data_IF_246780047671
#
_entry.id   IF_246780047671
#
_cell.length_a   1.000
_cell.length_b   1.000
_cell.length_c   1.000
_cell.angle_alpha   90.00
_cell.angle_beta   90.00
_cell.angle_gamma   90.00
#
_symmetry.space_group_name_H-M   'P 1'
#
loop_
_entity.id
_entity.type
_entity.pdbx_description
1 polymer ?
#
# COMPACT_ATOMS: atom_id res chain seq x y z
N UNK A 1 -8.15 5.76 13.42
CA UNK A 1 -6.74 5.24 13.46
C UNK A 1 -6.67 4.59 11.84
N UNK A 2 -7.48 3.58 11.42
CA UNK A 2 -7.98 3.65 10.16
C UNK A 2 -7.65 4.87 9.17
N UNK A 3 -8.52 5.70 9.51
CA UNK A 3 -8.99 6.86 9.03
C UNK A 3 -7.52 8.08 8.84
N UNK A 4 -6.92 7.79 9.88
CA UNK A 4 -5.58 9.09 9.61
C UNK A 4 -4.24 8.47 9.37
N UNK A 5 -4.52 6.87 9.05
CA UNK A 5 -2.91 6.11 7.71
C UNK A 5 -3.51 6.55 6.43
N UNK A 6 -4.78 6.18 6.23
CA UNK A 6 -5.30 6.48 5.07
C UNK A 6 -5.35 7.88 4.60
N UNK A 7 -5.40 8.94 5.56
CA UNK A 7 -5.11 10.53 5.17
C UNK A 7 -4.04 11.08 5.02
N UNK A 8 -2.58 9.75 5.73
CA UNK A 8 -1.77 10.43 5.64
C UNK A 8 -0.89 9.94 3.42
N UNK A 9 -1.45 8.85 3.88
CA UNK A 9 -1.39 8.26 2.37
C UNK A 9 -1.60 9.01 1.57
N UNK A 10 -2.98 9.85 1.29
CA UNK A 10 -3.70 10.49 0.47
C UNK A 10 -2.48 11.62 0.46
N UNK A 11 -2.37 12.18 1.18
CA UNK A 11 -1.71 13.65 1.64
C UNK A 11 -0.21 13.42 1.03
N UNK A 12 0.48 12.54 1.48
CA UNK A 12 1.50 12.26 0.51
C UNK A 12 1.46 11.46 -0.85
N UNK A 13 0.85 11.02 -1.31
CA UNK A 13 0.30 11.19 -2.71
C UNK A 13 0.06 12.28 -3.46
N UNK A 14 -0.67 13.20 -2.62
CA UNK A 14 -1.09 14.35 -3.43
C UNK A 14 0.14 14.94 -3.40
N UNK A 15 0.78 15.51 -2.40
CA UNK A 15 1.91 16.39 -2.08
C UNK A 15 3.21 15.74 -3.56
N UNK A 16 3.23 14.74 -3.11
CA UNK A 16 4.11 13.79 -4.22
C UNK A 16 3.38 14.85 -5.81
N UNK A 17 2.17 14.14 -6.18
CA UNK A 17 1.74 14.83 -7.43
C UNK A 17 1.74 16.22 -7.66
N UNK A 18 1.72 17.18 -6.67
CA UNK A 18 1.84 18.43 -6.58
C UNK A 18 3.61 18.51 -6.75
N UNK A 19 4.59 18.04 -6.16
CA UNK A 19 5.85 18.06 -7.10
C UNK A 19 6.24 17.55 -7.83
N UNK A 20 5.77 16.81 -8.77
CA UNK A 20 5.46 15.99 -9.83
C UNK A 20 5.47 16.59 -10.90
N UNK A 21 4.01 17.32 -10.82
CA UNK A 21 3.60 18.51 -12.05
C UNK A 21 4.59 19.58 -12.21
N UNK A 22 4.74 19.98 -10.67
CA UNK A 22 6.07 21.26 -10.85
C UNK A 22 7.63 21.11 -11.68
N UNK A 23 7.69 20.35 -10.82
CA UNK A 23 9.35 19.24 -11.99
C UNK A 23 8.73 18.71 -13.33
N UNK A 24 7.96 18.75 -13.95
CA UNK A 24 7.08 18.16 -14.97
C UNK A 24 7.31 19.94 -15.72
N UNK A 25 6.79 21.11 -15.20
CA UNK A 25 6.29 22.13 -15.72
C UNK A 25 7.39 22.59 -15.44
N UNK A 26 8.75 22.93 -14.36
CA UNK A 26 9.90 23.25 -14.77
C UNK A 26 11.22 22.96 -15.88
N UNK A 27 10.83 21.00 -16.50
CA UNK A 27 11.46 20.51 -17.23
C UNK A 27 10.61 20.88 -18.51
N UNK A 28 9.81 21.54 -18.91
CA UNK A 28 9.14 22.08 -19.88
C UNK A 28 9.35 21.42 -21.31
N UNK A 29 10.02 21.04 -21.14
CA UNK A 29 10.36 20.37 -22.72
C UNK A 29 9.51 18.97 -23.36
N UNK A 30 8.45 18.82 -22.05
CA UNK A 30 7.47 17.98 -22.44
C UNK A 30 7.59 16.65 -23.56
N UNK A 31 8.94 15.96 -23.36
CA UNK A 31 9.01 15.58 -24.07
C UNK A 31 8.82 14.01 -23.11
N UNK A 32 7.76 13.78 -23.38
CA UNK A 32 7.25 12.44 -23.03
C UNK A 32 6.70 12.53 -21.46
N UNK A 33 5.90 12.06 -21.35
CA UNK A 33 4.97 11.86 -20.21
C UNK A 33 5.64 10.90 -19.18
N UNK A 34 6.55 11.70 -17.81
CA UNK A 34 6.85 11.00 -17.45
C UNK A 34 6.24 9.87 -16.81
N UNK A 35 6.59 8.47 -16.74
CA UNK A 35 5.94 7.65 -15.96
C UNK A 35 5.94 7.73 -14.48
N UNK A 36 4.98 7.48 -14.17
CA UNK A 36 5.05 7.07 -12.11
C UNK A 36 5.66 6.23 -11.62
N UNK A 37 6.43 6.43 -10.77
CA UNK A 37 7.03 5.19 -9.87
C UNK A 37 5.92 4.07 -9.34
N UNK A 38 6.59 3.57 -9.48
CA UNK A 38 5.71 2.23 -8.81
C UNK A 38 5.09 2.73 -7.53
N UNK A 39 6.05 3.46 -6.93
CA UNK A 39 5.63 4.13 -5.21
C UNK A 39 4.00 4.82 -5.18
N UNK A 40 4.63 5.93 -6.14
CA UNK A 40 3.66 6.71 -6.76
C UNK A 40 2.11 6.08 -7.13
N UNK A 41 2.37 4.97 -8.33
CA UNK A 41 1.13 4.41 -8.46
C UNK A 41 0.29 3.50 -7.25
N UNK A 42 1.26 3.11 -6.67
CA UNK A 42 0.86 2.16 -5.63
C UNK A 42 0.10 3.43 -4.17
N UNK A 43 0.37 4.48 -3.92
CA UNK A 43 -0.04 5.54 -3.33
C UNK A 43 -1.84 5.63 -4.11
N UNK A 44 -1.46 6.45 -5.40
CA UNK A 44 -2.77 6.62 -5.93
C UNK A 44 -3.83 5.46 -5.73
N UNK A 45 -3.61 4.25 -5.95
CA UNK A 45 -4.67 2.93 -5.97
C UNK A 45 -4.42 3.08 -4.47
N UNK A 46 -3.96 3.06 -3.46
CA UNK A 46 -4.69 3.61 -2.00
C UNK A 46 -5.63 4.40 -1.58
N UNK A 47 -5.46 5.44 -2.24
CA UNK A 47 -6.19 7.00 -2.15
C UNK A 47 -7.38 6.67 -2.71
N UNK A 48 -7.05 6.06 -4.14
CA UNK A 48 -8.72 5.62 -5.20
C UNK A 48 -9.30 5.00 -4.00
N UNK A 49 -9.00 4.04 -3.68
CA UNK A 49 -9.60 2.77 -2.96
C UNK A 49 -10.24 3.61 -1.93
N UNK A 50 -9.63 4.21 -0.94
CA UNK A 50 -10.30 4.76 0.55
C UNK A 50 -10.91 5.75 -0.37
N UNK A 51 -11.04 6.81 -1.11
CA UNK A 51 -12.08 7.25 -1.63
C UNK A 51 -13.38 6.81 -2.04
N UNK A 52 -13.66 5.60 -1.97
CA UNK A 52 -14.55 4.72 -2.21
C UNK A 52 -15.37 4.71 -1.06
N UNK A 53 -14.95 4.83 -0.08
CA UNK A 53 -15.59 4.56 1.24
C UNK A 53 -16.48 5.91 1.66
N UNK A 54 -16.41 6.59 0.92
CA UNK A 54 -17.14 8.39 0.79
C UNK A 54 -18.51 8.04 0.35
N UNK A 55 -18.69 7.36 -0.04
CA UNK A 55 -19.41 7.39 -1.35
C UNK A 55 -20.36 5.31 -1.16
N UNK A 56 -19.98 5.01 -0.85
CA UNK A 56 -20.13 3.45 -0.53
C UNK A 56 -20.12 2.91 0.42
N UNK A 57 -20.80 2.02 0.90
CA UNK A 57 -20.75 1.06 2.00
C UNK A 57 -19.10 0.64 2.32
N UNK A 58 -18.92 0.05 2.96
CA UNK A 58 -17.19 -0.50 3.26
C UNK A 58 -17.75 -2.15 2.61
N UNK A 59 -18.95 -2.61 3.10
CA UNK A 59 -19.35 -4.21 2.91
C UNK A 59 -19.20 -4.38 1.17
N UNK A 60 -19.37 -3.44 0.48
CA UNK A 60 -19.01 -3.68 -0.95
C UNK A 60 -17.77 -4.01 -1.18
N UNK A 61 -16.57 -3.64 -0.50
CA UNK A 61 -15.14 -3.73 -0.67
C UNK A 61 -14.31 -4.46 0.69
N UNK A 62 -14.69 -5.55 0.50
CA UNK A 62 -14.22 -6.62 1.33
C UNK A 62 -12.94 -7.82 0.90
N UNK A 63 -12.22 -6.94 0.14
CA UNK A 63 -10.77 -7.86 -0.07
C UNK A 63 -10.02 -6.93 0.50
N UNK A 64 -9.40 -6.79 1.71
CA UNK A 64 -8.58 -6.42 2.45
C UNK A 64 -7.06 -6.98 1.50
N UNK A 65 -6.62 -7.92 1.27
CA UNK A 65 -5.64 -7.89 0.74
C UNK A 65 -4.83 -7.28 -0.22
N UNK A 66 -5.32 -6.74 -1.17
CA UNK A 66 -5.01 -5.57 -2.01
C UNK A 66 -4.39 -4.34 -1.54
N UNK A 67 -5.38 -3.74 -0.30
CA UNK A 67 -4.79 -2.58 0.43
C UNK A 67 -3.37 -3.18 1.38
N UNK A 68 -3.34 -4.12 1.33
CA UNK A 68 -2.33 -4.80 2.52
C UNK A 68 -1.06 -4.68 1.37
N UNK A 69 -1.45 -5.28 0.77
CA UNK A 69 -0.31 -5.66 -0.60
C UNK A 69 0.31 -4.30 -1.09
N UNK A 70 -0.35 -3.69 -0.93
CA UNK A 70 0.23 -1.79 -1.48
C UNK A 70 0.60 -1.03 -0.48
N UNK A 71 0.11 -1.08 0.79
CA UNK A 71 0.46 -0.92 2.09
C UNK A 71 2.36 -0.93 2.75
N UNK A 72 2.08 -2.68 2.39
CA UNK A 72 3.48 -2.93 2.99
C UNK A 72 4.40 -2.74 1.92
N UNK A 73 4.09 -2.59 0.52
CA UNK A 73 4.94 -2.35 -0.81
C UNK A 73 5.35 -0.64 0.04
N UNK A 74 4.45 0.05 -0.57
CA UNK A 74 4.75 1.95 0.33
C UNK A 74 5.82 1.84 1.75
N UNK A 75 5.57 0.91 2.71
CA UNK A 75 5.89 0.53 3.83
C UNK A 75 7.93 0.07 3.33
N UNK A 76 7.73 -0.64 2.43
CA UNK A 76 9.08 -1.54 1.95
C UNK A 76 9.73 -0.28 1.47
N UNK A 77 9.31 0.59 0.82
CA UNK A 77 9.84 1.69 0.12
C UNK A 77 10.52 3.11 0.67
N UNK A 78 9.75 3.05 1.99
CA UNK A 78 10.00 4.18 3.13
C UNK A 78 10.58 3.56 4.49
N UNK A 79 11.20 2.66 3.89
CA UNK A 79 11.95 1.65 5.05
C UNK A 79 10.89 1.40 6.60
N UNK A 80 9.63 1.66 6.53
CA UNK A 80 9.01 1.69 7.60
C UNK A 80 8.41 0.51 7.88
N UNK A 81 8.75 -0.18 9.35
CA UNK A 81 8.30 -2.01 9.56
C UNK A 81 6.85 -1.74 9.61
N UNK A 82 6.05 -2.65 9.47
CA UNK A 82 4.80 -3.04 9.52
C UNK A 82 4.50 -4.40 10.94
N UNK A 83 3.71 -4.01 11.73
CA UNK A 83 3.20 -5.15 12.65
C UNK A 83 1.71 -5.36 11.94
N UNK A 84 1.13 -6.34 12.71
CA UNK A 84 0.29 -7.44 12.24
C UNK A 84 -1.24 -5.63 12.70
N UNK A 85 -1.09 -5.54 13.92
CA UNK A 85 -1.67 -4.57 14.13
C UNK A 85 -1.85 -3.51 12.88
N UNK A 86 -0.82 -2.94 13.42
CA UNK A 86 -0.63 -1.40 11.54
C UNK A 86 -1.03 -1.80 10.67
N UNK A 87 -0.81 -3.51 10.37
CA UNK A 87 -1.16 -3.41 8.53
C UNK A 87 -2.87 -3.60 8.78
N UNK A 88 -3.73 -4.50 9.78
CA UNK A 88 -4.90 -4.68 10.03
C UNK A 88 -5.74 -3.33 9.64
N UNK A 89 -5.21 -2.84 10.75
CA UNK A 89 -5.45 -0.58 10.57
C UNK A 89 -5.65 -0.04 9.44
N UNK A 90 -4.73 -0.74 8.49
CA UNK A 90 -4.78 -0.18 6.78
C UNK A 90 -6.00 -0.56 6.03
N UNK A 91 -6.67 -1.23 6.48
CA UNK A 91 -8.22 -1.87 5.98
C UNK A 91 -9.01 -1.42 6.24
N UNK A 92 -10.52 -1.19 6.00
CA UNK A 92 -11.58 -1.01 5.99
C UNK A 92 -12.63 -2.46 6.59
N UNK A 93 -11.44 -3.66 6.23
CA UNK A 93 -12.64 -4.72 7.20
C UNK A 93 -12.73 -5.32 8.61
N UNK A 94 -13.35 -5.86 8.82
CA UNK A 94 -13.12 -6.59 10.24
C UNK A 94 -11.61 -6.97 10.65
N UNK A 95 -11.52 -7.02 11.82
CA UNK A 95 -9.82 -7.73 12.35
C UNK A 95 -10.03 -8.80 12.07
N UNK A 96 -10.85 -9.72 12.46
CA UNK A 96 -10.99 -11.08 11.70
C UNK A 96 -10.76 -12.02 10.39
N UNK A 97 -11.50 -10.97 9.39
CA UNK A 97 -11.18 -11.13 8.11
C UNK A 97 -10.15 -10.83 7.86
N UNK A 98 -9.52 -9.27 8.09
CA UNK A 98 -7.88 -9.66 7.97
C UNK A 98 -7.08 -9.77 8.33
N UNK A 99 -6.80 -10.54 9.48
CA UNK A 99 -6.32 -11.60 9.94
C UNK A 99 -5.89 -12.83 9.14
N UNK A 100 -7.33 -13.29 8.59
CA UNK A 100 -7.46 -14.98 7.59
C UNK A 100 -6.39 -14.15 6.26
N UNK A 101 -6.59 -13.16 5.59
CA UNK A 101 -6.35 -12.66 4.61
C UNK A 101 -4.73 -12.46 4.96
N UNK A 102 -4.41 -12.21 6.12
CA UNK A 102 -2.68 -12.51 5.96
C UNK A 102 -2.37 -13.98 6.31
N UNK A 103 -2.89 -15.11 6.81
CA UNK A 103 -2.84 -15.98 7.08
C UNK A 103 -2.40 -16.64 5.44
N UNK A 104 -3.58 -16.37 4.77
CA UNK A 104 -3.55 -16.50 3.48
C UNK A 104 -2.31 -16.14 2.31
N UNK A 105 -2.49 -14.61 2.74
CA UNK A 105 -0.92 -14.28 1.99
C UNK A 105 0.41 -14.66 1.92
N UNK A 106 0.26 -15.26 3.46
CA UNK A 106 1.59 -15.92 4.22
C UNK A 106 1.67 -17.75 3.36
N UNK A 107 0.35 -18.42 3.27
CA UNK A 107 0.21 -19.27 2.49
C UNK A 107 0.67 -19.06 1.27
N UNK A 108 0.86 -18.18 0.67
CA UNK A 108 0.36 -18.10 -1.01
C UNK A 108 2.52 -17.80 -1.15
N UNK A 109 2.48 -17.53 -0.34
CA UNK A 109 4.12 -16.85 -0.21
C UNK A 109 4.50 -15.40 -0.70
N UNK A 110 3.07 -14.75 -0.45
CA UNK A 110 3.71 -13.28 -0.63
C UNK A 110 3.87 -12.10 0.14
N UNK A 111 3.82 -12.81 1.46
CA UNK A 111 4.82 -12.05 2.63
C UNK A 111 5.36 -12.51 3.39
N UNK A 112 6.16 -12.29 4.11
CA UNK A 112 7.12 -12.83 5.58
C UNK A 112 6.21 -12.56 6.91
N UNK A 113 6.85 -13.07 7.55
CA UNK A 113 6.64 -12.90 8.89
C UNK A 113 7.45 -13.37 9.88
N UNK A 114 8.18 -11.82 10.52
CA UNK A 114 9.36 -12.49 11.51
C UNK A 114 8.74 -11.90 12.80
N UNK A 115 9.47 -12.95 13.46
CA UNK A 115 8.94 -13.07 14.82
C UNK A 115 10.00 -11.82 15.57
N UNK A 116 10.06 -10.68 16.72
CA UNK A 116 10.79 -10.14 17.15
C UNK A 116 11.81 -11.40 18.16
N UNK A 117 12.97 -11.58 17.89
CA UNK A 117 13.54 -12.36 19.10
C UNK A 117 13.60 -12.04 20.28
N UNK A 118 13.39 -10.21 20.43
CA UNK A 118 13.63 -9.61 22.24
C UNK A 118 11.89 -9.84 22.59
N UNK A 119 10.80 -9.96 21.64
CA UNK A 119 9.61 -9.29 22.24
C UNK A 119 8.85 -10.64 21.29
N UNK A 120 8.27 -12.16 21.57
CA UNK A 120 8.17 -12.60 20.85
C UNK A 120 6.15 -12.43 20.54
N UNK A 121 5.72 -11.46 20.98
CA UNK A 121 4.71 -10.92 20.99
C UNK A 121 4.40 -9.75 19.64
N UNK A 122 5.97 -9.30 19.29
CA UNK A 122 5.48 -8.59 17.83
C UNK A 122 6.05 -9.15 16.95
N UNK A 123 5.33 -8.95 16.05
CA UNK A 123 5.36 -10.13 14.45
C UNK A 123 5.47 -8.80 13.78
N UNK A 124 6.40 -8.81 12.92
CA UNK A 124 6.69 -7.42 11.90
C UNK A 124 6.38 -8.61 10.16
N UNK A 125 5.57 -7.40 9.80
CA UNK A 125 5.27 -7.81 8.21
C UNK A 125 5.68 -7.87 7.38
N UNK A 126 6.19 -8.40 6.17
CA UNK A 126 7.12 -7.45 4.91
C UNK A 126 6.41 -8.12 3.66
N UNK A 127 6.85 -7.39 2.29
CA UNK A 127 6.37 -8.06 1.24
C UNK A 127 7.83 -9.10 1.30
N UNK A 128 7.09 -10.22 0.89
CA UNK A 128 8.31 -11.23 0.41
C UNK A 128 9.28 -11.23 -0.94
N UNK A 129 10.17 -11.48 -0.94
CA UNK A 129 10.64 -10.94 -2.35
C UNK A 129 9.91 -11.35 -3.92
N UNK A 130 9.36 -12.27 -3.77
CA UNK A 130 8.01 -12.95 -4.74
C UNK A 130 6.95 -12.13 -4.61
N UNK A 131 6.83 -11.35 -3.26
CA UNK A 131 5.28 -10.96 -3.27
C UNK A 131 5.91 -9.14 -4.01
N UNK A 132 7.13 -8.95 -3.65
CA UNK A 132 7.37 -7.48 -3.79
C UNK A 132 7.72 -7.80 -5.56
N UNK A 133 7.77 -8.55 -6.21
CA UNK A 133 8.38 -8.41 -7.60
C UNK A 133 6.69 -8.79 -7.95
N UNK A 134 5.77 -9.50 -7.73
CA UNK A 134 4.30 -9.36 -8.42
C UNK A 134 3.80 -8.27 -8.17
N UNK A 135 4.03 -7.43 -7.01
CA UNK A 135 3.69 -6.37 -6.98
C UNK A 135 3.81 -4.98 -8.29
N UNK A 136 5.52 -4.60 -7.86
CA UNK A 136 6.03 -4.29 -9.21
C UNK A 136 5.60 -4.60 -10.52
N UNK A 137 5.52 -5.83 -10.49
CA UNK A 137 5.46 -6.05 -12.10
C UNK A 137 3.81 -5.57 -12.49
N UNK A 138 3.26 -5.67 -11.41
CA UNK A 138 1.87 -5.22 -11.61
C UNK A 138 1.65 -3.43 -11.71
N UNK A 139 2.33 -2.99 -10.93
CA UNK A 139 2.33 -1.19 -10.99
C UNK A 139 2.72 -1.16 -12.17
N UNK A 140 3.96 -1.67 -13.00
CA UNK A 140 4.29 -1.11 -14.30
C UNK A 140 3.50 -1.65 -15.16
N UNK A 141 2.30 -1.94 -15.44
CA UNK A 141 1.47 -2.15 -16.07
C UNK A 141 0.74 -1.60 -15.89
N UNK A 142 -0.22 -0.84 -15.01
CA UNK A 142 -0.87 0.05 -14.21
C UNK A 142 -1.01 1.48 -14.91
N UNK A 143 -0.13 1.42 -15.25
CA UNK A 143 0.71 3.52 -15.71
C UNK A 143 0.64 3.39 -17.33
N UNK A 144 0.58 2.07 -17.62
CA UNK A 144 0.45 2.27 -19.72
C UNK A 144 -0.40 2.56 -20.20
#
# INVERSE_FOLDING_TARGET
MVRDLTARLSTIAAEFGERADRYTANATTGEGERRRSPTEIARRLLAQRAARLDHFPAELFHEPAWDMLLALYVASEERQTMNVKTLVATTSAPVTTSQRWIDHLHKLKLIDRIVDPMDRRRVEISLSDSGHRAVIGYLDRVDD
#
